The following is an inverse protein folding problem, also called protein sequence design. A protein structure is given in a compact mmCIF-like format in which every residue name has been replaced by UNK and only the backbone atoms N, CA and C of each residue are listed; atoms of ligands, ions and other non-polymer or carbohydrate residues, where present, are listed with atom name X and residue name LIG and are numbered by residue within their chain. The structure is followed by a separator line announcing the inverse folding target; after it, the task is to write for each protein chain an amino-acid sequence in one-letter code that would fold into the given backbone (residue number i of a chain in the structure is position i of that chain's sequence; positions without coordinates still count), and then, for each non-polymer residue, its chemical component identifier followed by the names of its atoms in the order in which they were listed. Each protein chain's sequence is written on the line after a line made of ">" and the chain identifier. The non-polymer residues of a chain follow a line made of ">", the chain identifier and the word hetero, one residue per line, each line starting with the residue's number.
data_IF_907111897355
#
_entry.id   IF_907111897355
#
_cell.length_a   1.000
_cell.length_b   1.000
_cell.length_c   1.000
_cell.angle_alpha   90.00
_cell.angle_beta   90.00
_cell.angle_gamma   90.00
#
_symmetry.space_group_name_H-M   'P 1'
#
loop_
_entity.id
_entity.type
_entity.pdbx_description
1 polymer ?
#
# COMPACT_ATOMS: atom_id res chain seq x y z
N UNK A 1 3.38 19.54 -11.93
CA UNK A 1 3.75 18.75 -10.00
C UNK A 1 2.52 19.66 -9.17
N UNK A 2 1.85 19.01 -7.97
CA UNK A 2 0.95 19.83 -7.01
C UNK A 2 1.70 20.43 -6.33
N UNK A 3 1.60 21.52 -6.47
CA UNK A 3 2.06 22.75 -5.99
C UNK A 3 1.85 23.38 -4.33
N UNK A 4 1.23 21.98 -3.98
CA UNK A 4 0.35 22.79 -2.24
C UNK A 4 0.04 21.39 -1.43
N UNK A 5 1.65 20.89 -1.03
CA UNK A 5 1.42 19.78 0.06
C UNK A 5 2.27 20.31 1.22
N UNK A 6 1.76 20.94 2.07
CA UNK A 6 2.36 21.46 3.15
C UNK A 6 3.04 20.62 4.58
N UNK A 7 4.13 20.81 4.59
CA UNK A 7 4.69 19.65 5.40
C UNK A 7 3.98 19.17 7.01
N UNK A 8 2.81 19.51 7.50
CA UNK A 8 1.95 19.11 7.98
C UNK A 8 1.03 18.28 7.77
N UNK A 9 0.70 17.41 5.76
CA UNK A 9 -0.60 16.75 5.96
C UNK A 9 0.18 15.48 5.10
N UNK A 10 -0.24 14.34 5.96
CA UNK A 10 0.14 13.28 5.28
C UNK A 10 -0.55 13.02 4.34
N UNK A 11 0.11 12.72 2.68
CA UNK A 11 -0.37 12.42 1.34
C UNK A 11 -0.40 11.41 1.20
N UNK A 12 -1.14 10.92 0.39
CA UNK A 12 -1.56 9.39 -0.31
C UNK A 12 -0.45 9.62 -1.58
N UNK A 13 0.45 8.09 -1.62
CA UNK A 13 1.05 7.83 -2.95
C UNK A 13 0.31 6.56 -2.94
N UNK A 14 0.33 6.59 -4.31
CA UNK A 14 -0.70 5.06 -4.66
C UNK A 14 0.11 4.72 -6.33
N UNK A 15 0.75 3.91 -6.62
CA UNK A 15 0.65 3.30 -7.80
C UNK A 15 0.07 1.94 -7.78
N UNK A 16 -0.58 2.09 -9.52
CA UNK A 16 -1.52 0.38 -9.58
C UNK A 16 -0.40 0.00 -10.65
N UNK A 17 -0.09 -1.27 -10.56
CA UNK A 17 0.84 -2.26 -11.40
C UNK A 17 0.05 -3.02 -11.98
N UNK A 18 0.21 -3.45 -13.26
CA UNK A 18 -0.30 -4.44 -14.22
C UNK A 18 0.34 -4.62 -15.16
N UNK A 19 0.35 -5.76 -15.68
CA UNK A 19 1.23 -6.20 -17.19
C UNK A 19 1.11 -5.51 -18.39
N UNK A 20 -0.23 -4.60 -18.44
CA UNK A 20 -0.02 -3.36 -19.22
C UNK A 20 0.17 -2.12 -19.06
N UNK A 21 0.27 -1.48 -17.85
CA UNK A 21 0.68 -0.88 -17.63
C UNK A 21 0.83 -0.02 -15.61
N UNK A 22 1.95 0.94 -15.46
CA UNK A 22 2.03 1.34 -14.05
C UNK A 22 1.40 3.06 -14.56
N UNK A 23 0.18 2.76 -13.30
CA UNK A 23 -0.50 4.26 -13.20
C UNK A 23 -0.09 4.91 -11.60
N UNK A 24 0.30 6.51 -11.63
CA UNK A 24 0.50 6.84 -10.45
C UNK A 24 -0.81 7.80 -9.82
N UNK A 25 -0.54 8.04 -8.60
CA UNK A 25 -1.74 8.74 -7.91
C UNK A 25 -1.11 9.36 -7.13
N UNK A 26 -1.46 10.86 -6.97
CA UNK A 26 -1.05 11.55 -5.86
C UNK A 26 -2.47 12.03 -4.48
N UNK A 27 -2.75 11.14 -3.38
CA UNK A 27 -4.38 11.88 -2.97
C UNK A 27 -5.74 11.85 -3.63
N UNK A 28 -5.22 10.40 -4.32
CA UNK A 28 -6.32 9.45 -4.89
C UNK A 28 -6.37 10.34 -6.54
N UNK A 29 -5.56 11.42 -6.72
CA UNK A 29 -5.54 11.83 -8.25
C UNK A 29 -5.17 11.57 -9.24
N UNK A 30 -5.22 10.59 -10.87
CA UNK A 30 -4.44 10.14 -11.35
C UNK A 30 -3.57 11.16 -12.02
N UNK A 31 -1.96 11.11 -11.70
CA UNK A 31 -0.95 12.09 -12.41
C UNK A 31 -0.28 11.62 -13.32
N UNK A 32 -0.26 10.52 -13.88
CA UNK A 32 0.81 9.89 -14.77
C UNK A 32 0.38 8.39 -15.45
N UNK A 33 0.24 7.55 -15.88
CA UNK A 33 0.14 6.45 -16.99
C UNK A 33 1.46 5.93 -17.74
N UNK A 34 1.91 5.09 -17.47
CA UNK A 34 3.16 4.58 -18.27
C UNK A 34 2.75 3.03 -18.74
N UNK A 35 3.06 2.81 -20.35
CA UNK A 35 2.69 1.62 -20.94
C UNK A 35 3.85 1.01 -21.25
N UNK A 36 4.99 2.19 -21.68
CA UNK A 36 6.34 1.69 -22.15
C UNK A 36 6.99 1.10 -21.16
N UNK A 37 7.91 0.09 -21.27
CA UNK A 37 8.74 -0.65 -20.25
C UNK A 37 7.87 -1.17 -18.34
N UNK A 38 6.84 -1.04 -18.93
CA UNK A 38 5.98 -1.97 -17.67
C UNK A 38 7.04 -2.87 -16.99
N UNK A 39 7.63 -2.98 -15.81
CA UNK A 39 7.91 -4.21 -15.58
C UNK A 39 7.23 -5.79 -15.62
N UNK A 40 7.90 -6.76 -15.36
CA UNK A 40 7.50 -8.19 -16.08
C UNK A 40 7.85 -9.01 -14.65
N UNK A 41 8.96 -8.78 -13.81
CA UNK A 41 9.18 -9.28 -13.02
C UNK A 41 9.09 -9.21 -11.51
N UNK A 42 8.38 -10.46 -10.44
CA UNK A 42 8.21 -9.94 -9.25
C UNK A 42 9.45 -9.61 -8.82
N UNK A 43 8.70 -8.05 -7.95
CA UNK A 43 10.39 -7.81 -6.67
C UNK A 43 9.68 -7.45 -5.55
N UNK A 44 10.47 -7.02 -4.68
CA UNK A 44 10.36 -6.82 -3.00
C UNK A 44 9.68 -5.00 -2.55
N UNK A 45 9.06 -4.90 -1.88
CA UNK A 45 8.71 -3.41 -1.31
C UNK A 45 10.02 -2.97 -0.99
N UNK A 46 10.73 -1.93 -1.03
CA UNK A 46 11.82 -0.90 0.02
C UNK A 46 11.29 0.30 -0.14
N UNK A 47 11.61 0.41 1.32
CA UNK A 47 10.94 2.41 1.71
C UNK A 47 12.20 2.24 2.50
N UNK A 48 13.45 3.22 2.04
CA UNK A 48 14.72 4.32 2.70
C UNK A 48 14.31 5.75 2.36
N UNK A 49 14.90 6.48 3.39
CA UNK A 49 15.46 7.58 2.97
C UNK A 49 17.11 7.71 3.35
N UNK A 50 17.40 8.25 2.71
CA UNK A 50 18.99 8.69 1.96
C UNK A 50 19.08 10.06 1.70
N UNK A 51 20.03 10.65 1.10
CA UNK A 51 20.86 11.90 0.73
C UNK A 51 22.17 11.50 0.78
N UNK A 52 22.99 12.86 0.16
CA UNK A 52 24.12 13.44 0.13
C UNK A 52 24.69 13.04 -1.71
N UNK A 53 23.66 13.14 -2.54
CA UNK A 53 24.08 13.52 -4.01
C UNK A 53 24.03 14.54 -4.63
N UNK A 54 24.65 14.70 -5.78
CA UNK A 54 24.38 16.33 -6.45
C UNK A 54 22.89 16.43 -6.96
N UNK A 55 22.02 15.45 -7.20
CA UNK A 55 20.78 15.59 -7.65
C UNK A 55 19.65 15.94 -6.36
N UNK A 56 20.42 15.41 -5.13
CA UNK A 56 19.64 15.53 -3.86
C UNK A 56 20.18 17.53 -3.34
N UNK A 57 20.40 17.76 -3.73
CA UNK A 57 20.80 19.40 -3.12
C UNK A 57 21.69 19.41 -2.02
N UNK A 58 21.77 20.03 -1.30
CA UNK A 58 22.88 20.32 -0.23
C UNK A 58 22.03 19.69 1.08
N UNK A 59 22.71 19.25 2.25
CA UNK A 59 22.46 18.78 2.69
C UNK A 59 21.61 19.75 3.97
N UNK A 60 20.22 19.31 4.39
CA UNK A 60 19.42 19.90 5.70
C UNK A 60 20.47 20.58 6.47
N UNK A 61 19.69 21.32 7.34
CA UNK A 61 20.31 22.39 8.56
C UNK A 61 19.94 21.91 9.57
N UNK A 62 18.92 20.69 9.49
CA UNK A 62 17.97 20.34 10.94
C UNK A 62 17.63 18.88 10.13
N UNK A 63 17.32 17.96 11.42
CA UNK A 63 17.41 16.56 11.24
C UNK A 63 16.19 16.47 9.91
N UNK A 64 16.57 15.65 9.16
CA UNK A 64 15.38 14.95 8.40
C UNK A 64 14.36 13.50 9.07
N UNK A 65 13.53 13.97 8.92
CA UNK A 65 12.02 12.91 9.50
C UNK A 65 11.90 12.36 8.36
N UNK A 66 11.30 10.64 7.87
CA UNK A 66 10.19 10.45 6.85
C UNK A 66 9.39 9.80 8.13
N UNK A 67 8.14 10.06 7.43
CA UNK A 67 6.89 9.36 8.65
C UNK A 67 6.00 8.87 7.93
N UNK A 68 6.02 7.83 8.29
CA UNK A 68 4.81 6.63 7.35
C UNK A 68 3.84 6.48 8.47
N UNK A 69 2.84 6.73 7.92
CA UNK A 69 1.50 6.94 9.08
C UNK A 69 0.61 4.77 8.53
N UNK A 70 0.46 4.93 7.13
CA UNK A 70 0.25 3.36 6.36
C UNK A 70 0.56 3.00 5.60
N UNK A 71 0.78 1.48 5.06
CA UNK A 71 1.14 0.94 3.94
C UNK A 71 -0.29 0.29 3.46
N UNK A 72 -0.71 0.24 2.51
CA UNK A 72 -1.56 -0.73 2.07
C UNK A 72 -1.30 -1.29 0.75
N UNK A 73 -1.24 -2.85 0.88
CA UNK A 73 -0.83 -3.49 -0.50
C UNK A 73 -1.94 -4.50 -1.15
N UNK A 74 -2.07 -4.87 -2.16
CA UNK A 74 -3.42 -5.00 -2.71
C UNK A 74 -2.49 -6.12 -3.92
N UNK A 75 -3.05 -7.05 -3.66
CA UNK A 75 -2.55 -8.09 -5.02
C UNK A 75 -4.14 -8.97 -5.47
N UNK A 76 -3.81 -8.90 -6.99
CA UNK A 76 -5.08 -9.31 -7.47
C UNK A 76 -4.88 -11.33 -7.65
N UNK A 77 -5.62 -11.95 -7.55
CA UNK A 77 -5.18 -13.49 -7.46
C UNK A 77 -6.86 -13.97 -7.99
N UNK A 78 -6.43 -14.37 -8.91
CA UNK A 78 -8.14 -15.98 -8.75
C UNK A 78 -7.81 -16.88 -8.53
N UNK A 79 -6.57 -17.30 -7.98
CA UNK A 79 -6.58 -18.65 -7.00
C UNK A 79 -7.09 -18.97 -5.56
N UNK A 80 -7.89 -18.83 -5.40
CA UNK A 80 -8.11 -19.20 -4.23
C UNK A 80 -7.68 -20.23 -3.17
N UNK A 81 -6.83 -20.80 -3.54
CA UNK A 81 -5.70 -21.47 -2.66
C UNK A 81 -4.55 -20.80 -2.20
N UNK A 82 -3.91 -20.01 -2.76
CA UNK A 82 -3.35 -18.41 -2.93
C UNK A 82 -3.71 -17.75 -1.68
N UNK A 83 -5.19 -17.44 -2.02
CA UNK A 83 -6.23 -16.42 -1.28
C UNK A 83 -5.65 -16.86 0.23
N UNK A 84 -6.75 -18.18 0.39
CA UNK A 84 -6.92 -19.25 1.87
C UNK A 84 -5.29 -19.22 2.12
N UNK A 85 -4.87 -19.21 2.03
CA UNK A 85 -2.95 -19.25 2.19
C UNK A 85 -2.78 -18.29 2.54
N UNK A 86 -2.54 -16.97 2.03
CA UNK A 86 -2.38 -15.44 2.63
C UNK A 86 -3.27 -15.37 4.10
N UNK A 87 -4.85 -15.62 3.81
CA UNK A 87 -5.40 -15.34 4.93
C UNK A 87 -5.44 -15.96 6.16
N UNK A 88 -4.85 -17.57 5.72
CA UNK A 88 -4.44 -18.51 6.95
C UNK A 88 -3.16 -17.93 7.80
N UNK A 89 -2.02 -17.61 7.16
CA UNK A 89 -0.81 -17.02 7.31
C UNK A 89 -0.83 -15.40 8.17
N UNK A 90 -1.82 -14.71 7.44
CA UNK A 90 -2.29 -13.32 8.35
C UNK A 90 -2.97 -13.40 9.47
N UNK A 91 -3.72 -14.56 9.36
CA UNK A 91 -4.81 -14.61 10.69
C UNK A 91 -4.12 -15.61 12.18
N UNK A 92 -3.27 -15.97 11.65
CA UNK A 92 -1.75 -16.81 12.42
C UNK A 92 -1.01 -16.09 13.35
N UNK A 93 -0.34 -14.59 12.40
CA UNK A 93 0.40 -13.40 12.97
C UNK A 93 -0.58 -12.62 13.52
N UNK A 94 -1.67 -12.57 13.75
CA UNK A 94 -2.84 -11.85 14.39
C UNK A 94 -2.97 -12.64 15.37
N UNK A 95 -3.24 -13.72 15.65
CA UNK A 95 -3.71 -14.63 17.02
C UNK A 95 -2.47 -15.17 17.93
N UNK A 96 -1.24 -14.28 17.44
CA UNK A 96 -0.14 -13.87 18.32
C UNK A 96 0.22 -12.94 19.45
N UNK A 97 -0.39 -13.50 20.51
CA UNK A 97 -0.05 -12.54 21.66
C UNK A 97 1.02 -12.08 21.60
N UNK A 98 1.64 -10.93 21.37
CA UNK A 98 2.80 -10.42 21.42
C UNK A 98 2.84 -9.57 22.76
N UNK A 99 3.48 -10.21 23.22
CA UNK A 99 3.77 -9.61 24.99
C UNK A 99 4.57 -8.84 25.28
N UNK A 100 4.98 -7.60 23.93
CA UNK A 100 6.12 -6.46 24.02
C UNK A 100 5.88 -5.49 23.10
N UNK A 101 4.57 -4.48 22.98
CA UNK A 101 4.53 -3.74 22.09
C UNK A 101 5.15 -2.22 22.22
N UNK A 102 6.58 -1.98 21.32
CA UNK A 102 6.60 -0.71 21.15
C UNK A 102 6.52 -0.93 19.40
N UNK A 103 5.78 0.18 19.32
CA UNK A 103 4.99 0.51 17.66
C UNK A 103 3.74 -0.23 17.66
N UNK A 104 3.07 0.38 17.59
CA UNK A 104 2.00 0.41 17.18
C UNK A 104 1.86 -0.21 15.27
N UNK A 105 2.48 -0.65 14.71
CA UNK A 105 1.73 -1.30 13.28
C UNK A 105 1.10 -1.99 13.28
N UNK A 106 -0.32 -1.85 13.04
CA UNK A 106 -1.19 -2.15 12.56
C UNK A 106 -1.80 -2.53 11.62
N UNK A 107 -1.04 -3.65 11.16
CA UNK A 107 -0.99 -4.21 10.00
C UNK A 107 -2.41 -5.17 9.38
N UNK A 108 -3.47 -4.26 9.58
CA UNK A 108 -4.59 -4.91 8.77
C UNK A 108 -5.00 -5.41 7.54
N UNK A 109 -4.61 -6.98 7.71
CA UNK A 109 -5.15 -8.62 6.29
C UNK A 109 -6.64 -7.51 6.06
N UNK A 110 -6.81 -7.15 5.33
CA UNK A 110 -8.39 -7.10 4.54
C UNK A 110 -7.84 -7.96 3.46
N UNK A 111 -8.75 -8.75 3.34
CA UNK A 111 -8.98 -9.83 1.91
C UNK A 111 -10.66 -9.27 1.55
N UNK A 112 -10.69 -8.87 0.23
CA UNK A 112 -12.25 -8.46 -0.45
C UNK A 112 -12.45 -9.63 -1.76
N UNK A 113 -13.09 -10.52 -1.58
CA UNK A 113 -13.12 -11.42 -2.41
C UNK A 113 -14.44 -10.91 -3.52
N UNK A 114 -13.42 -10.72 -4.79
CA UNK A 114 -14.89 -9.94 -5.92
C UNK A 114 -15.58 -10.93 -6.27
N UNK A 115 -16.53 -11.15 -5.97
CA UNK A 115 -18.12 -12.46 -6.64
C UNK A 115 -18.16 -11.48 -8.39
N UNK A 116 -17.68 -12.01 -9.17
CA UNK A 116 -18.71 -12.04 -10.67
C UNK A 116 -19.97 -12.23 -10.23
N UNK A 117 -21.09 -11.26 -9.51
CA UNK A 117 -22.10 -11.66 -9.87
C UNK A 117 -23.17 -11.25 -11.20
N UNK A 118 -23.75 -12.50 -11.82
CA UNK A 118 -24.48 -12.22 -12.67
C UNK A 118 -25.88 -11.18 -12.25
N UNK A 119 -26.08 -9.62 -12.99
CA UNK A 119 -26.65 -9.15 -12.29
C UNK A 119 -27.58 -9.51 -11.38
N UNK A 120 -27.49 -9.02 -10.12
CA UNK A 120 -28.17 -8.72 -8.70
C UNK A 120 -27.78 -8.05 -7.70
N UNK A 121 -27.91 -6.91 -7.60
CA UNK A 121 -28.20 -6.06 -6.51
C UNK A 121 -26.49 -6.46 -5.77
N UNK A 122 -25.74 -5.78 -5.38
CA UNK A 122 -24.20 -5.74 -4.52
C UNK A 122 -25.15 -5.56 -3.12
N UNK A 123 -24.36 -6.42 -2.33
CA UNK A 123 -24.35 -6.24 -0.58
C UNK A 123 -22.76 -6.36 -0.85
N UNK A 124 -22.63 -5.38 -0.19
CA UNK A 124 -20.40 -5.48 0.60
C UNK A 124 -21.24 -5.62 1.47
N UNK A 125 -20.71 -7.29 2.13
CA UNK A 125 -20.60 -7.66 3.33
C UNK A 125 -18.84 -7.29 3.15
N UNK A 126 -18.80 -6.01 3.88
CA UNK A 126 -17.95 -5.90 4.76
C UNK A 126 -17.51 -6.50 5.93
N UNK A 127 -16.66 -7.31 6.25
CA UNK A 127 -15.98 -8.20 7.36
C UNK A 127 -14.51 -7.19 7.73
N UNK A 128 -15.65 -6.01 8.25
CA UNK A 128 -14.42 -5.08 9.25
C UNK A 128 -14.98 -4.80 10.16
N UNK A 129 -13.91 -5.29 11.13
CA UNK A 129 -13.52 -5.22 12.27
C UNK A 129 -12.42 -4.40 12.75
N UNK A 130 -12.80 -3.00 13.02
CA UNK A 130 -11.97 -2.17 13.15
C UNK A 130 -12.12 -2.01 14.99
N UNK A 131 -10.61 -2.11 15.64
CA UNK A 131 -10.37 -2.05 16.80
C UNK A 131 -10.02 -1.02 17.07
N UNK A 132 -11.10 0.16 18.19
CA UNK A 132 -10.70 1.46 18.87
C UNK A 132 -9.34 1.62 19.54
#
# INVERSE_FOLDING_TARGET
>A
MPTNITRSDLSEYRFDWTPAHTNFFVNRISLDSKTTDVPSINGSIYLNMWGGSIFAGSPPSSPSIMSVSTIQLYFNTSDNSLADTWISICNSKRNKKTGRTFATSTSTCLFRKSERGNGTRRRNSEKGAEVA
#
